data_IF_873264520589
#
_entry.id   IF_873264520589
#
_cell.length_a   1.000
_cell.length_b   1.000
_cell.length_c   1.000
_cell.angle_alpha   90.00
_cell.angle_beta   90.00
_cell.angle_gamma   90.00
#
_symmetry.space_group_name_H-M   'P 1'
#
loop_
_entity.id
_entity.type
_entity.pdbx_description
1 polymer ?
#
# COMPACT_ATOMS: atom_id res chain seq x y z
N UNK A 1 7.28 -20.66 3.25
CA UNK A 1 6.80 -19.21 3.59
C UNK A 1 8.06 -18.65 4.67
N UNK A 2 7.92 -18.43 5.38
CA UNK A 2 9.01 -17.67 6.47
C UNK A 2 10.10 -18.06 6.58
N UNK A 3 10.11 -19.63 6.26
CA UNK A 3 11.55 -20.74 6.74
C UNK A 3 12.11 -19.49 5.44
N UNK A 4 11.44 -19.84 4.38
CA UNK A 4 12.41 -20.03 2.87
C UNK A 4 12.70 -18.81 2.05
N UNK A 5 12.14 -17.54 2.79
CA UNK A 5 12.04 -16.09 2.75
C UNK A 5 13.78 -16.19 3.88
N UNK A 6 13.70 -16.13 5.15
CA UNK A 6 15.02 -16.47 5.83
C UNK A 6 15.81 -17.10 4.84
N UNK A 7 15.93 -18.16 4.79
CA UNK A 7 16.83 -19.60 4.04
C UNK A 7 17.29 -18.60 2.79
N UNK A 8 16.94 -17.72 1.86
CA UNK A 8 17.04 -17.16 0.72
C UNK A 8 18.19 -16.08 1.00
N UNK A 9 17.85 -15.13 2.25
CA UNK A 9 18.50 -13.96 2.41
C UNK A 9 19.63 -13.92 3.22
N UNK A 10 19.70 -14.88 4.04
CA UNK A 10 20.54 -15.54 5.33
C UNK A 10 21.78 -15.64 5.03
N UNK A 11 22.24 -14.99 4.07
CA UNK A 11 23.63 -15.66 3.38
C UNK A 11 24.71 -14.63 2.64
N UNK A 12 25.82 -14.59 2.30
CA UNK A 12 26.28 -13.74 1.50
C UNK A 12 25.48 -13.24 -0.06
N UNK A 13 25.66 -12.14 -0.33
CA UNK A 13 24.83 -11.69 -1.17
C UNK A 13 26.36 -10.91 -2.14
N UNK A 14 26.56 -11.28 -3.81
CA UNK A 14 27.60 -10.12 -4.08
C UNK A 14 26.44 -9.46 -5.00
N UNK A 15 26.79 -8.02 -5.25
CA UNK A 15 26.12 -7.12 -5.99
C UNK A 15 26.97 -5.66 -6.86
N UNK A 16 26.77 -5.72 -8.33
CA UNK A 16 27.83 -5.54 -9.23
C UNK A 16 27.09 -4.43 -9.84
N UNK A 17 27.01 -3.08 -10.10
CA UNK A 17 25.84 -1.79 -10.70
C UNK A 17 27.15 -1.54 -11.93
N UNK A 18 26.71 -1.61 -13.08
CA UNK A 18 27.44 -1.06 -14.43
C UNK A 18 28.38 -1.10 -14.83
N UNK A 19 28.93 -2.15 -14.36
CA UNK A 19 30.63 -2.71 -14.30
C UNK A 19 31.44 -2.14 -12.87
N UNK A 20 30.87 -1.79 -11.96
CA UNK A 20 31.51 -1.81 -10.49
C UNK A 20 31.92 -2.56 -10.09
N UNK A 21 33.16 -2.60 -9.58
CA UNK A 21 33.50 -3.69 -8.71
C UNK A 21 32.24 -4.27 -7.86
N UNK A 22 32.18 -5.63 -7.55
CA UNK A 22 31.29 -6.79 -6.68
C UNK A 22 31.21 -5.91 -4.96
N UNK A 23 30.26 -5.65 -4.90
CA UNK A 23 29.97 -5.36 -3.15
C UNK A 23 29.15 -6.88 -2.78
N UNK A 24 30.17 -7.35 -1.65
CA UNK A 24 29.86 -7.91 -0.59
C UNK A 24 28.69 -7.86 0.06
N UNK A 25 27.61 -8.19 0.24
CA UNK A 25 26.72 -8.14 1.24
C UNK A 25 26.61 -9.11 2.03
N UNK A 26 26.66 -9.30 3.20
CA UNK A 26 26.65 -10.39 4.14
C UNK A 26 24.75 -9.84 5.31
N UNK A 27 24.08 -10.91 4.70
CA UNK A 27 22.93 -11.05 5.55
C UNK A 27 23.00 -11.73 6.85
N UNK A 28 23.11 -11.13 8.19
CA UNK A 28 23.41 -12.37 9.06
C UNK A 28 22.17 -12.94 9.96
N UNK A 29 20.95 -12.24 9.57
CA UNK A 29 19.28 -12.51 10.39
C UNK A 29 18.36 -11.40 9.75
N UNK A 30 17.48 -12.35 9.58
CA UNK A 30 16.36 -11.73 8.87
C UNK A 30 15.11 -12.03 9.81
N UNK A 31 14.45 -10.60 10.10
CA UNK A 31 13.35 -10.62 10.82
C UNK A 31 12.34 -10.67 9.87
N UNK A 32 11.15 -11.06 9.88
CA UNK A 32 9.59 -10.92 9.08
C UNK A 32 8.69 -10.25 9.80
N UNK A 33 8.28 -9.48 9.12
CA UNK A 33 7.02 -8.61 9.71
C UNK A 33 5.40 -9.07 8.60
N UNK A 34 4.29 -8.92 9.09
CA UNK A 34 3.46 -8.96 7.47
C UNK A 34 3.38 -7.98 7.36
N UNK A 35 3.23 -7.62 5.80
CA UNK A 35 2.92 -6.69 5.11
C UNK A 35 1.79 -5.79 5.44
N UNK A 36 2.23 -4.21 5.54
CA UNK A 36 1.21 -3.28 5.72
C UNK A 36 1.66 -2.63 7.22
N UNK A 37 2.00 -3.98 8.31
CA UNK A 37 2.13 -3.58 8.91
C UNK A 37 2.92 -2.59 10.01
N UNK A 38 4.06 -2.18 8.98
CA UNK A 38 5.26 -1.76 9.54
C UNK A 38 4.60 -0.18 9.53
N UNK A 39 3.99 0.27 8.59
CA UNK A 39 2.80 1.44 8.62
C UNK A 39 2.48 1.85 9.74
N UNK A 40 1.78 0.95 10.61
CA UNK A 40 1.36 1.45 12.08
C UNK A 40 2.32 1.75 13.01
N UNK A 41 3.91 1.01 12.82
CA UNK A 41 4.99 1.26 13.88
C UNK A 41 5.65 2.93 13.63
N UNK A 42 5.33 2.89 12.04
CA UNK A 42 5.89 4.03 11.81
C UNK A 42 4.90 5.81 12.00
N UNK A 43 3.39 5.46 11.78
CA UNK A 43 2.77 6.50 12.40
C UNK A 43 2.76 6.37 13.89
N UNK A 44 3.43 5.62 14.95
CA UNK A 44 3.70 5.54 16.14
C UNK A 44 4.51 6.38 16.30
N UNK A 45 5.82 6.08 15.59
CA UNK A 45 7.09 6.92 15.88
C UNK A 45 7.20 8.22 15.48
N UNK A 46 6.45 8.52 14.53
CA UNK A 46 6.62 9.75 13.33
C UNK A 46 5.29 10.82 14.08
N UNK A 47 4.80 9.95 15.42
CA UNK A 47 3.77 11.06 16.11
C UNK A 47 4.20 12.54 16.71
N UNK A 48 4.81 13.57 15.84
CA UNK A 48 4.88 14.63 16.12
C UNK A 48 3.23 15.15 16.55
N UNK A 49 2.86 15.61 17.35
CA UNK A 49 1.33 16.20 17.80
C UNK A 49 -0.03 15.94 16.93
N UNK A 50 0.53 15.71 15.76
CA UNK A 50 -1.03 15.97 14.94
C UNK A 50 -1.97 14.76 14.37
N UNK A 51 -0.82 13.34 14.97
CA UNK A 51 -1.66 12.12 14.57
C UNK A 51 -2.75 11.74 16.01
N UNK A 52 -3.96 11.57 16.17
CA UNK A 52 -4.15 11.30 17.25
C UNK A 52 -5.08 10.48 17.76
N UNK A 53 -5.34 8.94 17.24
CA UNK A 53 -5.51 8.05 18.47
C UNK A 53 -4.25 7.67 18.79
N UNK A 54 -4.63 7.39 20.15
CA UNK A 54 -3.16 6.94 20.64
C UNK A 54 -3.46 4.89 20.30
N UNK A 55 -2.78 4.60 18.92
CA UNK A 55 -2.44 3.07 18.48
C UNK A 55 -2.48 2.12 19.10
N UNK A 56 -1.87 2.43 19.86
CA UNK A 56 -0.87 1.30 20.74
C UNK A 56 -2.60 0.95 21.97
N UNK A 57 -2.83 1.58 21.95
CA UNK A 57 -5.12 1.32 22.29
C UNK A 57 -5.65 0.61 21.76
N UNK A 58 -5.88 1.07 20.57
CA UNK A 58 -6.91 0.34 19.48
C UNK A 58 -7.05 -0.68 19.40
N UNK A 59 -8.19 -1.33 19.00
CA UNK A 59 -8.57 -2.12 17.66
C UNK A 59 -8.54 -1.70 16.54
N UNK A 60 -7.97 -1.67 15.34
CA UNK A 60 -8.04 -1.30 14.29
C UNK A 60 -7.46 -1.98 13.44
N UNK A 61 -8.22 -1.33 12.03
CA UNK A 61 -7.37 -2.26 10.75
C UNK A 61 -6.26 -1.43 10.22
N UNK A 62 -5.31 -1.98 9.05
CA UNK A 62 -4.27 -1.48 8.74
C UNK A 62 -4.79 -2.10 6.87
N UNK A 63 -5.00 -1.11 6.16
CA UNK A 63 -5.69 -1.35 4.52
C UNK A 63 -3.98 -0.63 3.52
N UNK A 64 -3.63 -1.86 2.95
CA UNK A 64 -2.16 -1.54 2.75
C UNK A 64 -2.66 -1.86 0.83
N UNK A 65 -2.99 -0.85 0.13
CA UNK A 65 -3.05 -0.95 -0.97
C UNK A 65 -2.13 -0.52 -1.96
N UNK A 66 -1.46 -2.09 -2.39
CA UNK A 66 -0.64 -2.31 -3.06
C UNK A 66 -1.03 -2.42 -4.83
N UNK A 67 0.59 -3.03 -5.20
CA UNK A 67 -0.03 -3.06 -6.75
C UNK A 67 -0.76 -4.49 -6.79
N UNK A 68 -0.55 -5.24 -6.89
CA UNK A 68 -0.96 -6.59 -7.03
C UNK A 68 -2.35 -6.66 -5.61
N UNK A 69 -1.86 -6.68 -4.53
CA UNK A 69 -3.11 -6.89 -3.21
C UNK A 69 -3.57 -5.47 -2.68
N UNK A 70 -4.41 -6.39 -2.26
CA UNK A 70 -4.58 -5.24 -0.88
C UNK A 70 -4.74 -6.08 0.13
N UNK A 71 -3.68 -5.91 1.50
CA UNK A 71 -3.77 -6.56 2.66
C UNK A 71 -4.72 -5.59 3.62
N UNK A 72 -5.60 -6.63 4.28
CA UNK A 72 -6.48 -5.87 5.40
C UNK A 72 -5.67 -6.45 7.01
N UNK A 73 -5.50 -6.26 7.51
CA UNK A 73 -4.98 -6.55 8.76
C UNK A 73 -5.47 -5.94 9.70
N UNK A 74 -5.73 -7.28 10.80
CA UNK A 74 -6.49 -6.57 12.01
C UNK A 74 -5.65 -6.61 13.40
N UNK A 75 -5.49 -5.35 13.78
CA UNK A 75 -4.18 -5.42 14.96
C UNK A 75 -5.16 -4.82 16.45
N UNK A 76 -5.31 -5.67 17.37
CA UNK A 76 -5.86 -5.12 18.57
C UNK A 76 -4.26 -5.02 19.23
N UNK A 77 -4.37 -3.60 19.70
CA UNK A 77 -3.37 -2.99 21.14
C UNK A 77 -1.87 -3.83 20.40
N UNK A 78 -1.48 -3.26 19.38
CA UNK A 78 -0.77 -3.53 18.64
C UNK A 78 -0.08 -5.08 18.71
N UNK A 79 -0.96 -5.88 18.59
CA UNK A 79 -1.03 -7.80 18.53
C UNK A 79 -1.49 -7.79 17.02
N UNK A 80 -0.64 -8.01 16.04
CA UNK A 80 -1.07 -8.49 14.99
C UNK A 80 -2.23 -9.58 15.01
N UNK A 81 -3.29 -9.61 14.60
CA UNK A 81 -4.40 -10.83 14.34
C UNK A 81 -3.99 -11.71 13.84
N UNK A 82 -3.13 -12.55 13.13
CA UNK A 82 -2.82 -13.25 11.76
C UNK A 82 -4.63 -13.98 11.05
N UNK A 83 -5.46 -14.67 12.42
CA UNK A 83 -6.34 -15.17 11.42
C UNK A 83 -7.65 -14.46 11.30
N UNK A 84 -7.58 -13.11 11.38
CA UNK A 84 -8.53 -12.15 11.26
C UNK A 84 -8.55 -11.53 10.17
N UNK A 85 -6.58 -11.61 9.61
CA UNK A 85 -6.21 -10.71 8.70
C UNK A 85 -6.13 -11.31 7.45
N UNK A 86 -6.50 -11.06 6.14
CA UNK A 86 -6.59 -11.34 5.05
C UNK A 86 -6.05 -10.29 3.79
N UNK A 87 -5.67 -10.69 2.48
CA UNK A 87 -5.12 -10.57 1.86
C UNK A 87 -5.81 -10.47 0.23
N UNK A 88 -6.19 -9.55 -0.27
CA UNK A 88 -7.42 -9.84 -1.75
C UNK A 88 -6.53 -9.37 -2.81
N UNK A 89 -7.14 -9.98 -4.05
CA UNK A 89 -6.56 -9.67 -5.17
C UNK A 89 -7.22 -8.89 -5.85
N UNK A 90 -7.50 -7.61 -5.40
CA UNK A 90 -8.19 -6.38 -5.42
C UNK A 90 -7.39 -5.30 -5.33
N UNK A 91 -6.27 -4.64 -6.15
CA UNK A 91 -5.32 -3.68 -6.09
C UNK A 91 -5.46 -2.79 -6.96
N UNK A 92 -4.73 -1.73 -7.26
CA UNK A 92 -4.34 -0.54 -8.41
C UNK A 92 -3.92 -1.42 -9.91
N UNK A 93 -3.43 -2.83 -9.65
CA UNK A 93 -3.48 -3.53 -11.24
C UNK A 93 -4.87 -3.37 -11.76
N UNK A 94 -6.16 -4.03 -10.90
CA UNK A 94 -7.18 -3.64 -11.57
C UNK A 94 -7.70 -2.41 -11.98
N UNK A 95 -7.59 -1.42 -11.19
CA UNK A 95 -7.62 -0.04 -11.79
C UNK A 95 -7.19 0.43 -12.96
N UNK A 96 -5.81 0.05 -13.03
CA UNK A 96 -5.21 0.17 -14.31
C UNK A 96 -5.92 -0.72 -15.92
N UNK A 97 -6.50 -1.99 -15.54
CA UNK A 97 -7.25 -2.90 -16.48
C UNK A 97 -8.53 -1.94 -16.40
N UNK A 98 -9.13 -1.43 -15.36
CA UNK A 98 -10.52 -0.61 -15.58
C UNK A 98 -10.13 0.58 -16.94
N UNK A 99 -8.80 1.09 -16.36
CA UNK A 99 -8.98 2.48 -17.39
C UNK A 99 -8.52 1.84 -18.94
N UNK A 100 -7.60 0.98 -18.83
CA UNK A 100 -7.05 0.33 -20.06
C UNK A 100 -8.15 0.04 -20.79
N UNK A 101 -9.60 -0.56 -20.20
CA UNK A 101 -10.50 -1.05 -20.72
C UNK A 101 -11.31 -0.24 -21.44
N UNK A 102 -11.13 1.00 -21.12
CA UNK A 102 -12.05 2.97 -22.07
C UNK A 102 -11.29 2.71 -23.03
N UNK A 103 -9.94 2.60 -23.75
CA UNK A 103 -9.26 3.01 -24.57
C UNK A 103 -8.87 1.68 -25.28
N UNK A 104 -9.30 2.29 -26.56
CA UNK A 104 -8.74 1.13 -27.85
C UNK A 104 -7.47 1.38 -28.11
N UNK A 105 -7.19 -0.35 -27.69
CA UNK A 105 -5.30 -0.28 -28.22
C UNK A 105 -5.09 0.09 -26.81
N UNK A 106 -4.91 -0.07 -26.08
CA UNK A 106 -4.66 0.36 -24.31
C UNK A 106 -3.94 -0.98 -24.24
N UNK A 107 -2.51 -0.93 -23.23
CA UNK A 107 -2.47 -2.05 -22.63
C UNK A 107 -2.01 -1.29 -20.88
N UNK A 108 -3.13 -2.13 -20.17
CA UNK A 108 -3.01 -1.96 -18.43
C UNK A 108 -1.46 -2.23 -18.49
N UNK A 109 -0.31 -2.60 -18.10
CA UNK A 109 1.14 -2.66 -18.18
C UNK A 109 1.36 -1.66 -18.27
N UNK A 110 1.26 -0.92 -19.31
CA UNK A 110 2.04 0.25 -20.32
C UNK A 110 2.43 1.17 -19.25
N UNK A 111 4.05 1.45 -19.15
CA UNK A 111 4.00 2.42 -18.16
C UNK A 111 3.69 3.89 -18.46
N UNK A 112 3.55 4.30 -19.45
CA UNK A 112 2.77 5.90 -20.24
C UNK A 112 1.34 5.30 -19.58
N UNK A 113 0.43 4.53 -19.82
CA UNK A 113 -0.52 4.53 -18.81
C UNK A 113 -0.51 4.60 -17.68
N UNK A 114 0.18 4.39 -16.45
CA UNK A 114 0.53 4.24 -15.49
C UNK A 114 0.80 5.85 -15.20
N UNK A 115 1.96 6.29 -15.75
CA UNK A 115 2.16 7.49 -15.74
C UNK A 115 1.47 8.89 -16.01
N UNK A 116 0.44 8.34 -17.11
CA UNK A 116 -0.78 9.51 -17.38
C UNK A 116 -2.07 9.61 -16.26
N UNK A 117 -1.89 8.16 -15.40
CA UNK A 117 -3.32 8.08 -14.65
C UNK A 117 -2.56 9.28 -13.60
N UNK A 118 -1.72 9.39 -13.09
CA UNK A 118 -1.37 9.52 -11.85
C UNK A 118 -0.75 10.86 -12.11
N UNK A 119 -1.06 11.79 -13.61
CA UNK A 119 -1.18 13.21 -13.29
C UNK A 119 -1.81 13.92 -13.05
N UNK A 120 -2.22 15.13 -12.71
CA UNK A 120 -2.65 16.17 -12.19
C UNK A 120 -3.70 16.46 -13.13
N UNK A 121 -5.55 16.71 -13.26
CA UNK A 121 -6.17 16.94 -13.83
C UNK A 121 -5.67 17.97 -14.92
N UNK A 122 -5.89 17.63 -16.22
CA UNK A 122 -5.83 18.83 -16.92
C UNK A 122 -4.36 18.13 -17.72
N UNK A 123 -3.46 17.18 -17.51
CA UNK A 123 -2.37 16.74 -17.57
C UNK A 123 -2.03 15.28 -17.92
N UNK A 124 -3.80 15.10 -17.65
CA UNK A 124 -3.82 13.11 -18.24
C UNK A 124 -3.75 12.84 -19.87
N UNK A 125 -2.75 12.81 -19.88
CA UNK A 125 -3.00 12.61 -21.57
C UNK A 125 -2.28 11.10 -22.04
N UNK A 126 -2.50 10.21 -22.36
CA UNK A 126 -2.87 8.70 -22.88
C UNK A 126 -2.48 8.80 -24.67
N UNK A 127 -1.27 8.03 -24.96
CA UNK A 127 -1.37 7.92 -26.14
C UNK A 127 -1.10 5.97 -25.84
N UNK A 128 -1.90 5.39 -26.91
CA UNK A 128 -1.97 3.91 -27.24
C UNK A 128 -0.68 3.85 -28.05
N UNK A 129 -0.05 2.27 -28.20
CA UNK A 129 0.61 2.72 -29.16
C UNK A 129 0.55 2.26 -30.70
N UNK A 130 0.58 3.34 -31.89
CA UNK A 130 0.05 3.33 -32.81
C UNK A 130 -1.19 4.46 -33.02
N UNK A 131 -1.45 4.41 -32.04
CA UNK A 131 -2.61 6.07 -31.75
C UNK A 131 -1.97 7.52 -32.52
N UNK A 132 -2.60 7.92 -33.63
CA UNK A 132 -2.31 9.07 -33.93
C UNK A 132 -2.55 10.24 -33.06
N UNK A 133 -3.23 10.05 -31.91
CA UNK A 133 -3.52 11.10 -30.80
C UNK A 133 -3.68 10.72 -29.81
N UNK A 134 -3.39 11.58 -28.54
CA UNK A 134 -3.15 11.42 -27.39
C UNK A 134 -5.04 11.30 -26.88
N UNK A 135 -5.63 10.81 -25.94
CA UNK A 135 -6.23 10.59 -25.24
C UNK A 135 -6.82 11.24 -23.85
N UNK A 136 -6.98 12.23 -23.60
CA UNK A 136 -7.43 12.68 -22.26
C UNK A 136 -8.22 11.47 -21.52
N UNK A 137 -7.76 11.44 -20.54
CA UNK A 137 -7.95 10.59 -19.17
C UNK A 137 -9.17 11.30 -18.13
N UNK A 138 -8.78 13.35 -18.19
CA UNK A 138 -9.94 13.51 -17.09
C UNK A 138 -10.97 13.53 -17.13
N UNK A 139 -12.07 12.79 -17.86
CA UNK A 139 -13.25 12.11 -17.68
C UNK A 139 -13.29 10.26 -17.60
N UNK A 140 -12.34 9.94 -17.43
CA UNK A 140 -12.38 8.58 -17.51
C UNK A 140 -11.80 8.05 -15.59
N UNK A 141 -10.64 8.67 -15.50
CA UNK A 141 -10.10 9.00 -14.33
C UNK A 141 -10.46 8.67 -12.96
N UNK A 142 -11.61 10.17 -12.63
CA UNK A 142 -12.22 10.22 -11.67
C UNK A 142 -13.20 9.55 -11.80
N UNK A 143 -14.43 8.98 -12.21
CA UNK A 143 -15.36 8.53 -12.78
C UNK A 143 -14.70 6.44 -11.88
N UNK A 144 -13.74 6.30 -12.57
CA UNK A 144 -13.38 5.00 -12.10
C UNK A 144 -12.69 4.95 -10.80
N UNK A 145 -12.18 5.62 -10.69
CA UNK A 145 -11.88 6.29 -9.23
C UNK A 145 -12.85 6.22 -7.69
N UNK A 146 -14.01 6.45 -8.28
CA UNK A 146 -15.54 6.50 -7.41
C UNK A 146 -15.20 5.00 -7.38
N UNK A 147 -16.03 4.62 -8.57
CA UNK A 147 -16.25 3.08 -8.60
C UNK A 147 -15.33 1.73 -8.31
N UNK A 148 -13.89 2.15 -7.98
CA UNK A 148 -13.03 1.19 -7.60
C UNK A 148 -12.93 1.53 -5.90
N UNK A 149 -12.89 2.78 -5.47
CA UNK A 149 -13.12 3.08 -4.18
C UNK A 149 -13.97 2.75 -3.53
N UNK A 150 -15.91 2.55 -4.28
CA UNK A 150 -16.76 2.19 -3.45
C UNK A 150 -16.65 0.35 -3.47
N UNK A 151 -15.97 -0.14 -4.70
CA UNK A 151 -16.06 -1.84 -4.38
C UNK A 151 -15.43 -1.98 -3.48
N UNK A 152 -13.78 -1.90 -3.23
CA UNK A 152 -12.88 -1.19 -2.01
C UNK A 152 -13.42 -1.13 -0.90
N UNK A 153 -14.31 -0.07 -0.72
CA UNK A 153 -15.12 -0.06 0.87
C UNK A 153 -15.53 -1.08 1.36
N UNK A 154 -16.60 -1.38 -0.02
CA UNK A 154 -17.58 -3.04 0.25
C UNK A 154 -16.74 -3.87 0.49
N UNK A 155 -15.49 -4.48 0.35
CA UNK A 155 -14.93 -5.70 0.75
C UNK A 155 -14.35 -5.44 2.07
N UNK A 156 -13.94 -3.97 2.30
CA UNK A 156 -13.18 -3.76 3.37
C UNK A 156 -14.78 -3.76 5.00
N UNK A 157 -15.41 -3.32 4.39
CA UNK A 157 -16.29 -2.95 5.53
C UNK A 157 -17.32 -4.31 5.46
N UNK A 158 -17.14 -5.38 4.17
CA UNK A 158 -17.49 -6.73 4.81
C UNK A 158 -17.09 -7.66 5.47
N UNK A 159 -15.69 -7.29 5.57
CA UNK A 159 -14.47 -8.38 6.47
C UNK A 159 -14.30 -7.59 7.62
N UNK A 160 -14.62 -6.76 7.95
CA UNK A 160 -14.29 -5.70 9.54
C UNK A 160 -14.87 -6.11 10.32
N UNK A 161 -13.61 -6.21 11.43
CA UNK A 161 -14.02 -7.27 12.37
C UNK A 161 -14.88 -6.20 13.45
N UNK A 162 -15.64 -6.84 14.21
CA UNK A 162 -16.66 -5.80 15.00
C UNK A 162 -15.96 -4.76 15.77
N UNK A 163 -15.03 -4.79 16.39
CA UNK A 163 -14.15 -3.92 17.37
C UNK A 163 -13.66 -2.76 16.80
N UNK A 164 -13.16 -3.31 15.55
CA UNK A 164 -12.60 -2.02 14.62
C UNK A 164 -13.46 -0.76 14.65
N UNK A 165 -13.19 0.36 15.00
CA UNK A 165 -13.24 1.67 14.75
C UNK A 165 -12.27 2.56 14.24
N UNK A 166 -11.40 2.19 13.85
CA UNK A 166 -10.06 3.07 12.90
C UNK A 166 -10.00 2.00 12.08
N UNK A 167 -8.93 3.00 10.92
CA UNK A 167 -8.52 2.32 9.97
C UNK A 167 -7.25 3.33 9.06
N UNK A 168 -5.74 2.46 9.46
CA UNK A 168 -4.93 3.04 8.97
C UNK A 168 -4.87 2.26 7.56
N UNK A 169 -4.74 3.83 6.78
CA UNK A 169 -4.64 3.34 5.20
C UNK A 169 -2.77 3.52 4.86
N UNK A 170 -2.39 2.77 3.68
CA UNK A 170 -0.69 2.98 4.03
C UNK A 170 -1.12 2.11 1.79
N UNK A 171 0.60 2.37 1.90
CA UNK A 171 0.29 1.71 0.10
C UNK A 171 0.00 2.89 -1.08
N UNK A 172 0.85 2.97 -2.02
CA UNK A 172 0.85 3.49 -3.10
C UNK A 172 -1.01 4.07 -3.58
N UNK A 173 -1.75 2.62 -3.60
CA UNK A 173 -3.30 2.79 -3.80
C UNK A 173 -3.98 3.89 -2.83
N UNK A 174 -3.69 3.91 -1.44
CA UNK A 174 -3.86 4.59 -0.61
C UNK A 174 -4.09 6.19 -0.19
N UNK A 175 -3.02 6.32 -0.96
CA UNK A 175 -2.74 7.98 -1.41
C UNK A 175 -3.40 8.53 -2.45
N UNK A 176 -3.80 7.33 -3.71
CA UNK A 176 -4.30 7.70 -4.91
C UNK A 176 -5.68 7.49 -4.66
N UNK A 177 -6.32 7.09 -3.97
CA UNK A 177 -7.74 6.86 -3.29
C UNK A 177 -8.36 7.70 -2.35
N UNK A 178 -7.71 8.24 -1.41
CA UNK A 178 -7.72 9.44 -0.33
C UNK A 178 -8.86 9.65 -0.02
N UNK A 179 -8.98 10.61 -1.28
CA UNK A 179 -10.35 11.62 -1.07
C UNK A 179 -11.90 10.26 -1.14
N UNK A 180 -11.71 9.60 -1.70
CA UNK A 180 -12.76 9.11 -2.22
C UNK A 180 -13.15 7.43 -0.83
N UNK A 181 -12.01 7.16 -0.16
CA UNK A 181 -12.28 6.34 0.61
C UNK A 181 -12.66 6.77 2.34
N UNK A 182 -11.89 7.80 2.21
CA UNK A 182 -12.02 8.63 3.64
C UNK A 182 -13.71 9.22 3.96
N UNK A 183 -14.35 9.79 2.74
CA UNK A 183 -15.39 9.87 2.62
C UNK A 183 -16.22 8.47 2.96
N UNK A 184 -15.98 7.42 2.60
CA UNK A 184 -16.61 6.13 2.05
C UNK A 184 -16.82 5.83 3.61
N UNK A 185 -15.33 5.58 4.30
CA UNK A 185 -15.48 5.00 5.73
C UNK A 185 -15.88 6.27 6.31
N UNK A 186 -16.03 7.56 6.62
CA UNK A 186 -16.69 8.33 7.54
C UNK A 186 -17.87 8.01 6.89
N UNK A 187 -19.13 7.51 6.34
CA UNK A 187 -20.29 6.94 6.05
C UNK A 187 -20.46 5.96 6.68
N UNK A 188 -19.90 5.51 6.55
CA UNK A 188 -19.53 3.92 6.91
C UNK A 188 -19.40 3.77 8.73
N UNK A 189 -18.98 5.13 9.57
CA UNK A 189 -18.85 5.51 10.63
C UNK A 189 -17.60 4.99 11.16
N UNK A 190 -16.37 4.78 10.32
CA UNK A 190 -15.02 4.87 10.81
C UNK A 190 -14.26 5.89 10.48
N UNK A 191 -13.12 6.09 11.27
CA UNK A 191 -11.73 7.14 11.06
C UNK A 191 -11.35 6.66 10.56
N UNK A 192 -10.78 7.14 9.01
CA UNK A 192 -9.61 6.78 8.81
C UNK A 192 -8.75 7.91 8.77
N UNK A 193 -7.79 6.94 8.76
CA UNK A 193 -6.27 7.68 8.97
C UNK A 193 -4.96 7.17 7.92
N UNK A 194 -4.43 8.25 7.19
CA UNK A 194 -3.55 7.98 6.18
C UNK A 194 -2.02 7.79 6.76
N UNK A 195 -1.41 6.74 6.98
CA UNK A 195 0.02 6.54 6.95
C UNK A 195 0.58 7.64 5.79
N UNK A 196 1.87 8.57 6.97
CA UNK A 196 2.39 9.54 5.77
C UNK A 196 3.73 9.39 6.11
N UNK A 197 4.50 9.57 4.53
CA UNK A 197 4.31 9.02 3.36
C UNK A 197 3.37 7.68 3.12
N UNK A 198 2.32 7.89 2.71
CA UNK A 198 1.69 6.20 2.26
C UNK A 198 2.55 4.99 1.89
N UNK A 199 3.23 5.49 0.85
CA UNK A 199 4.15 4.91 -0.14
C UNK A 199 5.13 3.77 0.71
N UNK A 200 5.89 4.52 1.39
CA UNK A 200 7.25 4.40 2.34
C UNK A 200 6.76 3.95 3.59
N UNK A 201 5.70 3.75 4.54
CA UNK A 201 5.29 4.28 5.59
C UNK A 201 5.72 2.47 6.24
N UNK A 202 4.88 1.24 5.58
CA UNK A 202 5.44 0.34 5.72
C UNK A 202 6.75 -0.25 5.80
N UNK A 203 7.93 0.05 5.30
CA UNK A 203 8.89 0.22 4.75
C UNK A 203 9.78 0.79 5.89
N UNK A 204 9.72 1.91 5.98
CA UNK A 204 10.36 2.93 7.12
C UNK A 204 9.94 2.28 8.24
N UNK A 205 8.66 1.56 8.68
CA UNK A 205 8.39 0.75 10.39
C UNK A 205 9.23 -0.53 9.91
N UNK A 206 9.53 -1.34 9.40
CA UNK A 206 10.21 -2.44 9.37
C UNK A 206 11.31 -1.96 9.01
N UNK A 207 12.51 -0.59 8.70
CA UNK A 207 13.23 -0.31 9.84
C UNK A 207 13.52 0.17 10.66
N UNK A 208 12.50 0.86 11.49
CA UNK A 208 12.21 1.15 13.36
C UNK A 208 12.79 0.01 13.58
N UNK A 209 11.71 -1.63 13.24
CA UNK A 209 11.51 -2.63 13.46
C UNK A 209 13.05 -3.57 13.86
N UNK A 210 13.44 -3.09 12.81
CA UNK A 210 14.73 -3.47 12.57
C UNK A 210 16.07 -2.97 13.22
N UNK A 211 15.97 -1.88 13.88
CA UNK A 211 16.69 -1.50 14.24
C UNK A 211 16.29 -1.12 16.06
N UNK A 212 15.20 -1.56 16.76
CA UNK A 212 14.78 -2.22 17.61
C UNK A 212 15.60 -3.63 17.86
N UNK A 213 15.36 -4.53 16.91
CA UNK A 213 15.96 -5.86 16.89
C UNK A 213 17.10 -5.61 17.58
N UNK A 214 18.00 -4.68 16.90
CA UNK A 214 19.22 -4.96 16.88
C UNK A 214 19.94 -4.41 18.32
N UNK A 215 19.15 -3.42 18.70
CA UNK A 215 19.22 -2.97 19.77
C UNK A 215 18.99 -4.08 21.32
N UNK A 216 17.86 -4.81 21.35
CA UNK A 216 17.47 -5.60 22.11
C UNK A 216 18.69 -6.63 21.96
N UNK A 217 19.32 -6.99 20.60
CA UNK A 217 20.38 -8.35 20.47
C UNK A 217 21.99 -8.22 20.70
N UNK A 218 22.23 -6.26 21.44
CA UNK A 218 23.20 -6.25 21.63
C UNK A 218 23.43 -6.40 22.95
#
# INVERSE_FOLDING_TARGET
EKEQIVSQLQCPHKMSYRGSEPTEIRINKVWIMPEGYGSLLWCEANNGKEFQPELPKLSLAIVDIGHQTTDFLMVDRFRFARAASKSEPFAMSQFYEDVASKIEGSDAQSLYLLEAVHKPEGQRSYRPRGATKPINLDGVVPELRKVFAAKLCDRLIKWLPERVTDVVMTGGGAEFFQEDLERLLQEAGLNAHLAQPPREANALGQYIYGEAQLAISR
#
